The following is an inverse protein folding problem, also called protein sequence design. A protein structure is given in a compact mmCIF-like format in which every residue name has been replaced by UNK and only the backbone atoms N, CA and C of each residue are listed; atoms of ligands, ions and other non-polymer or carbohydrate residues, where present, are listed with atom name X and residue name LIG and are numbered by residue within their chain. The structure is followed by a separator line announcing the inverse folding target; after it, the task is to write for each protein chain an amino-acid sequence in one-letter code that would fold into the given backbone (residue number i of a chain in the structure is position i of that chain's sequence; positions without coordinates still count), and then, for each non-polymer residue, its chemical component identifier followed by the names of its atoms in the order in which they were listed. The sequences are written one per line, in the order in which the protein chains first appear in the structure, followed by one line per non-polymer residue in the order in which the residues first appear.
data_IF_894137304374
#
_entry.id   IF_894137304374
#
_cell.length_a   1.000
_cell.length_b   1.000
_cell.length_c   1.000
_cell.angle_alpha   90.00
_cell.angle_beta   90.00
_cell.angle_gamma   90.00
#
_symmetry.space_group_name_H-M   'P 1'
#
loop_
_entity.id
_entity.type
_entity.pdbx_description
1 polymer ?
#
# COMPACT_ATOMS: atom_id res chain seq x y z
N UNK A 1 19.95 7.79 -1.98
CA UNK A 1 19.69 8.35 -3.30
C UNK A 1 19.72 7.24 -4.34
N UNK A 2 18.98 6.80 -5.20
CA UNK A 2 19.21 5.84 -6.21
C UNK A 2 19.42 6.71 -7.18
N UNK A 3 20.40 6.05 -8.35
CA UNK A 3 20.69 6.29 -9.54
C UNK A 3 19.04 6.33 -10.45
N UNK A 4 19.49 7.13 -11.53
CA UNK A 4 18.27 6.95 -12.93
C UNK A 4 17.77 5.72 -12.79
N UNK A 5 18.61 5.18 -13.61
CA UNK A 5 18.16 3.44 -13.82
C UNK A 5 17.42 2.69 -12.89
N UNK A 6 18.05 2.76 -11.56
CA UNK A 6 17.28 2.45 -10.12
C UNK A 6 15.68 3.30 -10.34
N UNK A 7 15.72 4.22 -9.55
CA UNK A 7 14.30 5.06 -9.93
C UNK A 7 13.81 4.53 -10.84
N UNK A 8 14.13 4.27 -12.75
CA UNK A 8 13.24 3.83 -13.53
C UNK A 8 12.70 2.66 -13.12
N UNK A 9 13.63 1.77 -12.88
CA UNK A 9 13.00 0.09 -12.29
C UNK A 9 12.47 0.06 -11.28
N UNK A 10 12.14 1.03 -10.68
CA UNK A 10 11.60 0.70 -9.16
C UNK A 10 10.21 1.62 -9.65
N UNK A 11 9.71 2.55 -10.35
CA UNK A 11 8.45 2.97 -11.16
C UNK A 11 7.91 1.62 -12.21
N UNK A 12 8.78 1.25 -12.72
CA UNK A 12 8.25 -0.17 -13.78
C UNK A 12 7.61 -1.18 -12.67
N UNK A 13 8.52 -1.05 -11.03
CA UNK A 13 8.00 -2.65 -10.41
C UNK A 13 6.52 -1.57 -9.53
N UNK A 14 6.66 -0.17 -9.22
CA UNK A 14 5.38 0.36 -8.89
C UNK A 14 3.82 -0.06 -9.89
N UNK A 15 4.16 -0.01 -11.34
CA UNK A 15 3.13 -0.26 -12.27
C UNK A 15 2.71 -1.61 -12.33
N UNK A 16 3.51 -2.58 -12.18
CA UNK A 16 3.37 -4.14 -12.30
C UNK A 16 2.43 -3.95 -11.05
N UNK A 17 3.24 -3.40 -9.60
CA UNK A 17 2.18 -3.98 -8.11
C UNK A 17 0.97 -3.14 -8.08
N UNK A 18 1.00 -1.97 -9.16
CA UNK A 18 -0.55 -1.57 -9.22
C UNK A 18 -1.57 -2.33 -10.03
N UNK A 19 -0.94 -3.10 -11.25
CA UNK A 19 -1.51 -3.31 -12.33
C UNK A 19 -2.67 -5.16 -11.39
N UNK A 20 -1.56 -5.69 -10.29
CA UNK A 20 -1.83 -7.05 -9.96
C UNK A 20 -2.55 -6.93 -8.79
N UNK A 21 -2.86 -5.85 -8.21
CA UNK A 21 -3.40 -5.28 -7.18
C UNK A 21 -4.82 -4.83 -8.09
N UNK A 22 -4.65 -4.18 -9.03
CA UNK A 22 -6.77 -3.97 -9.83
C UNK A 22 -6.44 -5.55 -10.47
N UNK A 23 -6.16 -6.00 -11.11
CA UNK A 23 -6.48 -7.42 -11.32
C UNK A 23 -6.90 -8.66 -10.53
N UNK A 24 -6.78 -7.94 -9.27
CA UNK A 24 -7.00 -9.06 -7.71
C UNK A 24 -8.23 -8.44 -7.56
N UNK A 25 -9.13 -7.35 -8.18
CA UNK A 25 -10.02 -6.05 -7.93
C UNK A 25 -9.98 -5.74 -6.53
N UNK A 26 -9.07 -4.82 -6.27
CA UNK A 26 -8.23 -4.11 -5.41
C UNK A 26 -8.10 -2.47 -6.04
N UNK A 27 -8.97 -1.55 -5.45
CA UNK A 27 -8.88 -0.19 -5.90
C UNK A 27 -6.84 0.01 -5.74
N UNK A 28 -6.81 0.39 -6.50
CA UNK A 28 -4.89 1.07 -6.36
C UNK A 28 -4.65 1.69 -7.22
N UNK A 29 -4.10 2.85 -6.86
CA UNK A 29 -2.68 3.88 -7.02
C UNK A 29 -1.46 4.39 -6.83
N UNK A 30 -0.81 4.48 -7.95
CA UNK A 30 0.77 5.26 -7.39
C UNK A 30 0.58 6.94 -6.74
N UNK A 31 1.09 6.99 -5.57
CA UNK A 31 1.26 8.09 -5.30
C UNK A 31 2.08 9.12 -6.22
N UNK A 32 1.07 10.11 -6.78
CA UNK A 32 1.59 11.12 -8.19
C UNK A 32 0.54 11.42 -8.94
N UNK A 33 -0.51 10.49 -8.78
CA UNK A 33 -1.56 10.39 -9.65
C UNK A 33 -2.22 11.80 -9.16
N UNK A 34 -2.83 12.92 -9.88
CA UNK A 34 -3.93 14.06 -9.41
C UNK A 34 -5.04 13.84 -8.61
N UNK A 35 -4.88 12.65 -8.23
CA UNK A 35 -6.30 12.28 -7.06
C UNK A 35 -5.94 12.71 -5.75
N UNK A 36 -6.71 13.70 -5.11
CA UNK A 36 -6.40 14.43 -4.14
C UNK A 36 -6.59 13.47 -2.35
N UNK A 37 -7.28 12.03 -2.75
CA UNK A 37 -7.39 10.79 -2.30
C UNK A 37 -8.02 9.56 -2.30
N UNK A 38 -6.70 9.25 -2.94
CA UNK A 38 -7.23 7.97 -3.57
C UNK A 38 -7.92 6.55 -2.32
N UNK A 39 -9.02 5.87 -2.72
CA UNK A 39 -9.40 4.94 -1.86
C UNK A 39 -8.57 3.48 -2.54
N UNK A 40 -8.21 3.18 -1.23
CA UNK A 40 -7.66 1.36 -1.68
C UNK A 40 -6.21 1.92 -1.46
N UNK A 41 -5.60 1.01 -1.94
CA UNK A 41 -4.02 0.82 -2.00
C UNK A 41 -3.46 1.30 -2.62
N UNK A 42 -2.70 2.55 -2.37
CA UNK A 42 -1.63 3.42 -1.95
C UNK A 42 -0.09 3.20 -2.37
N UNK A 43 0.80 2.97 -3.52
CA UNK A 43 1.55 2.69 -3.71
C UNK A 43 3.05 4.20 -4.18
N UNK A 44 3.98 4.03 -2.92
CA UNK A 44 5.39 4.81 -3.58
C UNK A 44 6.10 4.33 -3.71
N UNK A 45 6.68 5.08 -4.35
CA UNK A 45 8.16 4.77 -4.79
C UNK A 45 9.34 5.18 -4.05
N UNK A 46 10.24 4.01 -3.29
CA UNK A 46 11.35 5.28 -2.19
C UNK A 46 12.48 5.42 -3.06
N UNK A 47 12.65 6.67 -2.85
CA UNK A 47 14.05 7.29 -2.85
C UNK A 47 15.32 7.06 -2.65
N UNK A 48 14.97 5.86 -1.58
CA UNK A 48 15.96 5.56 -0.68
C UNK A 48 16.08 4.20 -0.72
N UNK A 49 17.26 3.45 -0.76
CA UNK A 49 17.89 2.00 -0.20
C UNK A 49 17.83 2.02 1.17
N UNK A 50 16.73 1.47 1.99
CA UNK A 50 16.60 1.01 2.84
C UNK A 50 15.27 0.32 3.15
N UNK A 51 15.51 -0.32 4.81
CA UNK A 51 14.51 -1.55 5.23
C UNK A 51 12.90 -1.67 4.87
N UNK A 52 12.28 -0.75 3.91
CA UNK A 52 11.23 -0.42 3.35
C UNK A 52 10.94 -1.10 2.12
N UNK A 53 11.95 -1.45 1.21
CA UNK A 53 12.53 -1.87 0.27
C UNK A 53 12.45 -0.87 -0.93
N UNK A 54 11.83 -1.31 -2.50
CA UNK A 54 11.91 -0.60 -3.28
C UNK A 54 10.77 0.05 -3.93
N UNK A 55 9.29 -0.42 -3.44
CA UNK A 55 8.28 -0.21 -3.50
C UNK A 55 7.24 -0.03 -2.37
N UNK A 56 6.58 0.47 -1.53
CA UNK A 56 6.20 0.29 -0.32
C UNK A 56 4.27 0.41 -0.73
N UNK A 57 3.41 -0.27 -0.24
CA UNK A 57 1.97 -0.24 -0.45
C UNK A 57 1.93 -0.04 0.98
N UNK A 58 0.45 0.94 0.89
CA UNK A 58 -0.36 1.16 2.61
C UNK A 58 -2.00 1.29 1.93
N UNK A 59 -3.29 0.84 2.40
CA UNK A 59 -4.70 0.88 2.48
C UNK A 59 -4.95 2.21 3.21
N UNK A 60 -5.70 2.68 2.11
CA UNK A 60 -6.48 4.44 2.47
C UNK A 60 -7.56 3.86 2.46
N UNK A 61 -8.17 3.85 3.81
CA UNK A 61 -9.48 3.25 3.71
C UNK A 61 -10.60 4.22 3.59
N UNK A 62 -11.83 4.50 2.83
CA UNK A 62 -12.78 5.17 2.35
C UNK A 62 -13.71 5.52 3.54
N UNK A 63 -13.27 4.73 5.08
CA UNK A 63 -13.68 4.96 6.33
C UNK A 63 -12.78 6.48 7.01
N UNK A 64 -11.74 6.49 6.77
CA UNK A 64 -11.32 7.45 7.01
C UNK A 64 -11.74 8.80 6.68
N UNK A 65 -11.60 8.86 5.23
CA UNK A 65 -12.36 9.71 4.39
C UNK A 65 -14.05 10.52 4.64
N UNK A 66 -14.48 9.54 5.21
CA UNK A 66 -15.86 9.43 5.40
C UNK A 66 -16.48 9.76 7.11
N UNK A 67 -15.37 10.80 7.97
CA UNK A 67 -16.06 11.15 9.50
C UNK A 67 -17.45 11.21 9.71
N UNK A 68 -18.22 11.54 8.60
CA UNK A 68 -19.57 11.44 8.78
C UNK A 68 -20.17 10.49 9.18
N UNK A 69 -20.06 9.39 8.76
CA UNK A 69 -20.35 7.73 9.30
C UNK A 69 -20.23 7.70 10.70
N UNK A 70 -19.33 8.23 11.57
CA UNK A 70 -19.32 8.06 12.96
C UNK A 70 -19.88 8.00 14.31
N UNK A 71 -21.40 8.36 14.12
CA UNK A 71 -22.48 8.39 15.23
C UNK A 71 -23.50 7.47 15.31
N UNK A 72 -23.20 6.86 14.06
CA UNK A 72 -24.59 5.69 14.09
C UNK A 72 -24.29 4.02 14.88
N UNK A 73 -23.45 3.77 14.72
CA UNK A 73 -23.32 2.36 15.27
C UNK A 73 -22.74 2.03 16.89
N UNK A 74 -21.81 3.36 17.68
CA UNK A 74 -20.80 2.26 19.09
C UNK A 74 -20.11 1.60 18.58
N UNK A 75 -19.38 1.91 17.27
CA UNK A 75 -17.87 1.12 17.49
C UNK A 75 -17.09 2.39 17.46
N UNK A 76 -15.92 2.36 17.98
CA UNK A 76 -14.65 2.87 17.93
C UNK A 76 -14.05 2.81 16.54
N UNK A 77 -14.10 4.28 16.23
CA UNK A 77 -13.53 4.16 14.41
C UNK A 77 -12.04 4.27 14.39
N UNK A 78 -11.69 4.69 15.20
CA UNK A 78 -9.82 4.39 15.46
C UNK A 78 -9.86 3.08 15.14
N UNK A 79 -10.35 2.03 15.74
CA UNK A 79 -9.96 0.44 15.98
C UNK A 79 -10.66 -0.15 14.94
N UNK A 80 -11.51 -0.03 14.16
CA UNK A 80 -12.27 -0.31 12.84
C UNK A 80 -11.83 -0.31 12.08
N UNK A 81 -10.65 1.18 11.90
CA UNK A 81 -10.07 1.46 10.83
C UNK A 81 -8.88 0.76 10.41
N UNK A 82 -7.96 1.03 11.88
CA UNK A 82 -6.86 -0.16 12.16
C UNK A 82 -7.15 -1.61 11.69
N UNK A 83 -8.34 -2.09 12.32
CA UNK A 83 -8.38 -3.71 11.89
C UNK A 83 -8.37 -3.78 10.54
N UNK A 84 -9.09 -2.96 9.71
CA UNK A 84 -9.46 -2.77 8.19
C UNK A 84 -8.49 -2.84 7.75
N UNK A 85 -7.25 -2.44 8.25
CA UNK A 85 -5.92 -1.72 7.00
C UNK A 85 -4.96 -2.73 7.72
N UNK A 86 -5.20 -3.90 8.87
CA UNK A 86 -4.56 -4.56 9.35
C UNK A 86 -4.64 -6.22 8.09
N UNK A 87 -6.44 -6.38 8.07
CA UNK A 87 -6.80 -7.15 7.39
C UNK A 87 -6.39 -7.16 5.73
N UNK A 88 -6.29 -5.91 5.27
CA UNK A 88 -6.11 -5.28 3.49
C UNK A 88 -4.58 -5.33 3.83
N UNK A 89 -3.72 -5.03 4.93
CA UNK A 89 -2.25 -5.04 4.53
C UNK A 89 -1.61 -7.29 4.11
N UNK A 90 -3.07 -7.89 4.96
CA UNK A 90 -2.34 -9.54 5.06
C UNK A 90 -2.57 -10.16 4.12
N UNK A 91 -3.80 -9.15 3.09
CA UNK A 91 -4.51 -8.84 2.06
C UNK A 91 -3.84 -8.98 0.64
N UNK A 92 -3.31 -7.91 1.09
CA UNK A 92 -1.99 -7.16 -0.32
C UNK A 92 -0.72 -7.81 -0.01
N UNK A 93 -0.26 -8.31 0.61
CA UNK A 93 1.18 -9.58 0.76
C UNK A 93 0.94 -10.74 0.28
N UNK A 94 -0.60 -11.19 0.36
CA UNK A 94 -0.82 -13.01 0.17
C UNK A 94 -1.04 -12.34 -1.27
N UNK A 95 -1.53 -11.41 -2.03
CA UNK A 95 -2.13 -11.03 -3.39
C UNK A 95 -0.66 -10.75 -4.23
N UNK A 96 0.74 -9.91 -3.60
CA UNK A 96 1.92 -9.43 -4.07
C UNK A 96 2.14 -10.96 -4.62
N UNK A 97 2.37 -11.76 -3.15
CA UNK A 97 3.23 -13.27 -3.03
C UNK A 97 2.42 -13.77 -4.59
N UNK A 98 1.40 -14.21 -4.64
CA UNK A 98 0.87 -15.23 -5.66
C UNK A 98 1.22 -14.68 -6.49
N UNK A 99 1.30 -13.44 -7.03
CA UNK A 99 1.49 -12.34 -8.23
C UNK A 99 3.08 -12.52 -8.48
N UNK A 100 3.84 -13.42 -7.79
CA UNK A 100 5.29 -13.63 -7.33
C UNK A 100 6.18 -12.74 -7.19
N UNK A 101 5.63 -11.23 -6.06
CA UNK A 101 6.52 -10.88 -5.86
C UNK A 101 7.07 -10.75 -4.41
N UNK A 102 8.03 -10.03 -3.62
CA UNK A 102 8.75 -10.18 -2.66
C UNK A 102 8.03 -9.26 -1.91
N UNK A 103 6.74 -9.36 -0.67
CA UNK A 103 5.98 -8.81 -0.21
C UNK A 103 6.21 -9.15 1.34
N UNK A 104 6.10 -8.10 2.33
CA UNK A 104 6.01 -8.19 3.65
C UNK A 104 5.83 -7.33 3.96
N UNK A 105 5.19 -7.06 5.59
CA UNK A 105 5.02 -5.86 6.41
C UNK A 105 6.47 -5.01 6.78
N UNK A 106 6.64 -4.12 6.76
CA UNK A 106 7.98 -2.59 6.27
C UNK A 106 7.89 -2.78 7.90
N UNK A 107 9.09 -2.58 8.61
CA UNK A 107 9.12 -2.52 9.95
C UNK A 107 9.41 -1.22 9.86
N UNK A 108 8.42 -0.04 9.63
CA UNK A 108 7.57 1.22 10.58
C UNK A 108 6.86 1.38 11.70
N UNK A 109 7.52 1.76 13.00
CA UNK A 109 6.55 2.45 13.64
C UNK A 109 5.61 2.87 13.79
N UNK A 110 5.86 3.90 13.11
CA UNK A 110 5.25 5.23 12.68
C UNK A 110 3.77 4.63 11.38
N UNK A 111 4.26 3.45 10.68
CA UNK A 111 3.30 3.03 10.24
C UNK A 111 3.23 1.56 10.01
N UNK A 112 2.29 1.09 11.04
CA UNK A 112 2.50 -0.46 10.84
C UNK A 112 1.74 -1.18 9.83
N UNK A 113 1.22 -0.60 9.51
CA UNK A 113 0.52 -1.60 8.38
C UNK A 113 1.17 -1.29 6.62
N UNK A 114 2.20 -0.85 6.87
CA UNK A 114 2.85 -0.54 5.50
C UNK A 114 3.57 -2.06 5.07
N UNK A 115 3.23 -1.81 4.15
CA UNK A 115 3.80 -3.23 2.99
C UNK A 115 5.04 -3.13 2.32
N UNK A 116 6.31 -3.34 2.97
CA UNK A 116 7.45 -3.39 1.64
C UNK A 116 6.90 -4.73 0.43
N UNK A 117 7.13 -4.41 -0.69
CA UNK A 117 7.73 -4.89 -2.02
C UNK A 117 9.09 -4.66 -2.43
N UNK A 118 9.51 -5.59 -2.81
CA UNK A 118 10.70 -5.83 -3.72
C UNK A 118 10.59 -6.63 -5.28
N UNK A 119 10.97 -6.89 -6.16
CA UNK A 119 11.10 -7.96 -7.01
C UNK A 119 11.98 -9.65 -6.18
N UNK A 120 10.89 -10.62 -6.57
CA UNK A 120 11.60 -11.91 -5.72
C UNK A 120 12.23 -12.53 -6.48
N UNK A 121 14.09 -12.86 -6.13
CA UNK A 121 14.93 -13.26 -6.39
C UNK A 121 14.48 -14.80 -7.34
#
# INVERSE_FOLDING_TARGET
MASDDEMTAREDLALQVCRELRLAGLPASIENTEEESPIGALIMVENEIGDLGEVTVTWNSPIAVNRSMKSLSGINPVKHDAHLASIMCDAIIRILGLAGFAAREAEDDMNPYLVSVSRSK
#
